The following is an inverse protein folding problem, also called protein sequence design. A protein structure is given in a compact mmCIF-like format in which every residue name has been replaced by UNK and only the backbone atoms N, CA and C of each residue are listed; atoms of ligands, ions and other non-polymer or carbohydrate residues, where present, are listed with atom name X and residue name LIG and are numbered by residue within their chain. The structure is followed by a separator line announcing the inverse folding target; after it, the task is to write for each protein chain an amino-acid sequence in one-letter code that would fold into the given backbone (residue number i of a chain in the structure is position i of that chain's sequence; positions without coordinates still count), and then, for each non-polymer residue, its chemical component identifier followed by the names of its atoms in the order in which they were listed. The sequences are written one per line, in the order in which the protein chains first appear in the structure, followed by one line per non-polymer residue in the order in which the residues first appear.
data_IF_069694221729
#
_entry.id   IF_069694221729
#
_cell.length_a   1.000
_cell.length_b   1.000
_cell.length_c   1.000
_cell.angle_alpha   90.00
_cell.angle_beta   90.00
_cell.angle_gamma   90.00
#
_symmetry.space_group_name_H-M   'P 1'
#
loop_
_entity.id
_entity.type
_entity.pdbx_description
1 polymer ?
#
# COMPACT_ATOMS: atom_id res chain seq x y z
N UNK A 1 67.55 -66.14 -32.07
CA UNK A 1 67.74 -65.13 -30.90
C UNK A 1 67.81 -63.47 -31.20
N UNK A 2 67.95 -62.84 -32.04
CA UNK A 2 68.09 -61.60 -32.62
C UNK A 2 66.61 -61.00 -32.76
N UNK A 3 65.63 -61.81 -32.98
CA UNK A 3 64.03 -61.28 -33.86
C UNK A 3 63.65 -60.90 -32.84
N UNK A 4 63.62 -61.20 -31.30
CA UNK A 4 62.70 -60.89 -30.37
C UNK A 4 62.85 -59.83 -29.46
N UNK A 5 64.46 -59.64 -29.54
CA UNK A 5 64.95 -58.09 -29.26
C UNK A 5 64.63 -56.74 -30.19
N UNK A 6 64.14 -57.00 -31.38
CA UNK A 6 63.49 -56.47 -32.12
C UNK A 6 62.22 -55.72 -32.18
N UNK A 7 61.60 -56.93 -31.76
CA UNK A 7 59.77 -56.66 -31.85
C UNK A 7 59.69 -56.04 -30.02
N UNK A 8 60.67 -56.18 -28.93
CA UNK A 8 60.24 -55.34 -27.80
C UNK A 8 60.98 -54.01 -27.97
N UNK A 9 61.43 -53.92 -28.66
CA UNK A 9 62.36 -52.19 -28.67
C UNK A 9 61.15 -51.70 -29.75
N UNK A 10 60.36 -52.19 -30.81
CA UNK A 10 59.89 -51.44 -31.51
C UNK A 10 58.38 -51.46 -30.92
N UNK A 11 57.85 -52.52 -29.72
CA UNK A 11 56.63 -52.04 -28.82
C UNK A 11 56.98 -50.80 -27.62
N UNK A 12 58.25 -50.82 -27.34
CA UNK A 12 58.30 -49.96 -26.30
C UNK A 12 58.62 -48.45 -26.84
N UNK A 13 58.94 -48.47 -28.17
CA UNK A 13 58.64 -46.80 -29.06
C UNK A 13 58.07 -46.77 -29.25
N UNK A 14 56.78 -47.39 -29.57
CA UNK A 14 55.24 -47.58 -29.78
C UNK A 14 54.30 -46.89 -28.53
N UNK A 15 54.70 -47.13 -27.26
CA UNK A 15 54.01 -46.82 -26.24
C UNK A 15 54.65 -45.38 -25.34
N UNK A 16 55.96 -45.12 -26.22
CA UNK A 16 56.30 -43.62 -25.63
C UNK A 16 55.61 -42.54 -26.47
N UNK A 17 55.59 -43.21 -27.44
CA UNK A 17 55.10 -42.15 -29.30
C UNK A 17 53.83 -41.99 -28.63
N UNK A 18 53.01 -42.99 -28.12
CA UNK A 18 51.45 -42.85 -27.43
C UNK A 18 51.27 -42.06 -26.53
N UNK A 19 52.08 -42.14 -25.10
CA UNK A 19 52.36 -41.54 -23.89
C UNK A 19 52.81 -39.78 -25.08
N UNK A 20 53.47 -39.09 -25.18
CA UNK A 20 54.33 -38.41 -25.93
C UNK A 20 52.33 -37.41 -26.38
N UNK A 21 51.71 -38.09 -26.97
CA UNK A 21 50.57 -37.49 -27.93
C UNK A 21 49.31 -37.23 -26.62
N UNK A 22 49.53 -37.86 -25.46
CA UNK A 22 48.57 -37.17 -24.53
C UNK A 22 48.60 -36.10 -23.97
N UNK A 23 49.84 -35.40 -23.85
CA UNK A 23 49.87 -34.45 -23.10
C UNK A 23 49.52 -32.87 -24.24
N UNK A 24 49.31 -33.37 -25.51
CA UNK A 24 48.99 -32.18 -26.08
C UNK A 24 47.53 -32.34 -26.63
N UNK A 25 46.96 -32.44 -25.34
CA UNK A 25 45.42 -32.70 -25.67
C UNK A 25 45.59 -31.04 -24.60
N UNK A 26 45.39 -29.59 -25.40
CA UNK A 26 44.23 -28.54 -25.03
C UNK A 26 44.28 -28.28 -23.32
N UNK A 27 45.42 -27.32 -23.20
CA UNK A 27 45.14 -26.13 -22.72
C UNK A 27 44.06 -25.26 -23.55
N UNK A 28 42.78 -25.91 -23.45
CA UNK A 28 41.54 -24.85 -23.49
C UNK A 28 41.66 -24.20 -22.74
N UNK A 29 42.78 -22.80 -23.24
CA UNK A 29 41.97 -21.94 -22.07
C UNK A 29 40.32 -21.47 -22.06
N UNK A 30 39.80 -22.18 -21.41
CA UNK A 30 38.68 -21.39 -20.57
C UNK A 30 38.90 -20.34 -19.98
N UNK A 31 38.84 -19.37 -21.21
CA UNK A 31 38.42 -18.32 -20.55
C UNK A 31 37.18 -18.28 -19.86
N UNK A 32 37.15 -18.55 -18.90
CA UNK A 32 37.11 -17.83 -17.27
C UNK A 32 36.63 -16.93 -17.85
N UNK A 33 35.66 -16.56 -18.65
CA UNK A 33 35.12 -15.27 -18.13
C UNK A 33 34.65 -15.23 -16.53
N UNK A 34 35.24 -15.12 -15.96
CA UNK A 34 35.16 -14.70 -14.47
C UNK A 34 34.04 -13.20 -14.93
N UNK A 35 32.85 -13.61 -15.11
CA UNK A 35 31.34 -13.07 -15.01
C UNK A 35 31.75 -13.28 -13.40
N UNK A 36 32.91 -13.10 -12.66
CA UNK A 36 33.00 -12.54 -11.49
C UNK A 36 31.43 -11.07 -11.65
N UNK A 37 30.43 -11.91 -11.43
CA UNK A 37 29.71 -11.03 -10.78
C UNK A 37 30.32 -10.96 -9.49
N UNK A 38 30.73 -9.90 -9.39
CA UNK A 38 31.20 -9.28 -8.21
C UNK A 38 30.29 -8.66 -7.28
N UNK A 39 29.68 -9.80 -6.16
CA UNK A 39 28.61 -10.56 -5.22
C UNK A 39 28.94 -8.94 -4.49
N UNK A 40 30.07 -8.33 -4.69
CA UNK A 40 30.38 -7.28 -3.49
C UNK A 40 29.48 -5.94 -4.02
N UNK A 41 28.80 -5.80 -5.08
CA UNK A 41 27.90 -4.67 -5.06
C UNK A 41 26.82 -4.93 -4.16
N UNK A 42 27.55 -4.17 -3.13
CA UNK A 42 26.17 -4.39 -1.64
C UNK A 42 25.31 -3.38 -2.10
N UNK A 43 24.33 -4.12 -3.02
CA UNK A 43 23.22 -3.04 -3.21
C UNK A 43 22.42 -2.29 -2.09
N UNK A 44 22.47 -0.98 -1.47
CA UNK A 44 21.66 -0.59 -0.39
C UNK A 44 20.34 -0.67 -0.99
N UNK A 45 19.38 -1.45 -0.17
CA UNK A 45 17.99 -1.84 0.45
C UNK A 45 17.59 -1.49 1.56
N UNK A 46 16.68 -0.94 1.90
CA UNK A 46 15.51 -0.81 2.88
C UNK A 46 13.66 -1.03 2.76
N UNK A 47 13.25 -1.14 4.03
CA UNK A 47 11.86 -1.57 4.48
C UNK A 47 11.87 -0.61 4.93
N UNK A 48 10.35 -0.38 4.88
CA UNK A 48 9.15 0.36 5.04
C UNK A 48 8.22 -0.20 5.13
N UNK A 49 7.29 0.26 6.31
CA UNK A 49 5.97 -0.40 6.69
C UNK A 49 4.99 0.59 6.41
N UNK A 50 4.29 0.92 5.34
CA UNK A 50 3.80 1.85 4.66
C UNK A 50 2.07 2.34 5.35
N UNK A 51 1.85 0.82 6.32
CA UNK A 51 0.55 0.96 6.85
C UNK A 51 1.16 1.31 8.60
N UNK A 52 1.80 1.11 8.74
CA UNK A 52 2.49 1.97 9.79
C UNK A 52 2.63 3.11 9.69
N UNK A 53 3.19 3.66 8.83
CA UNK A 53 3.66 5.30 8.29
C UNK A 53 2.51 5.76 8.31
N UNK A 54 1.36 5.66 7.46
CA UNK A 54 0.25 6.04 7.47
C UNK A 54 -0.72 6.48 8.61
N UNK A 55 -0.84 5.16 8.60
CA UNK A 55 -1.56 5.12 10.50
C UNK A 55 -0.84 5.61 11.28
N UNK A 56 0.04 5.71 11.88
CA UNK A 56 0.56 6.60 12.86
C UNK A 56 1.19 8.29 12.65
N UNK A 57 0.99 8.66 11.75
CA UNK A 57 1.32 9.91 10.96
C UNK A 57 0.68 10.90 11.74
N UNK A 58 1.05 12.01 11.94
CA UNK A 58 0.11 12.75 12.86
C UNK A 58 -0.75 13.51 12.11
N UNK A 59 -0.78 13.77 10.39
CA UNK A 59 -2.02 13.89 9.78
C UNK A 59 -2.80 12.79 10.00
N UNK A 60 -2.94 11.70 9.76
CA UNK A 60 -3.55 10.81 9.99
C UNK A 60 -4.35 11.10 11.89
N UNK A 61 -3.42 11.13 12.69
CA UNK A 61 -4.35 11.48 14.20
C UNK A 61 -5.57 11.97 13.84
N UNK A 62 -4.74 13.64 12.88
CA UNK A 62 -5.90 14.72 12.89
C UNK A 62 -7.14 14.18 12.21
N UNK A 63 -7.32 13.54 10.74
CA UNK A 63 -8.03 12.87 9.77
C UNK A 63 -9.14 12.17 10.74
N UNK A 64 -8.61 11.22 11.35
CA UNK A 64 -9.04 10.49 12.40
C UNK A 64 -10.32 11.41 12.90
N UNK A 65 -9.60 12.26 14.04
CA UNK A 65 -10.53 13.02 14.82
C UNK A 65 -10.91 13.87 13.96
N UNK A 66 -10.75 14.56 12.63
CA UNK A 66 -11.80 15.34 12.03
C UNK A 66 -13.07 14.47 11.33
N UNK A 67 -12.75 13.38 11.15
CA UNK A 67 -13.90 12.50 10.54
C UNK A 67 -14.54 12.43 11.82
N UNK A 68 -14.33 11.74 12.64
CA UNK A 68 -15.05 11.77 14.30
C UNK A 68 -16.00 12.47 14.67
N UNK A 69 -15.40 13.91 14.47
CA UNK A 69 -16.20 14.81 14.69
C UNK A 69 -17.12 14.73 13.74
N UNK A 70 -16.88 14.98 12.62
CA UNK A 70 -18.01 15.15 11.56
C UNK A 70 -19.28 13.87 11.99
N UNK A 71 -18.68 12.30 12.39
CA UNK A 71 -19.58 11.40 12.26
C UNK A 71 -20.69 11.99 13.62
N UNK A 72 -20.37 12.80 14.27
CA UNK A 72 -20.92 13.08 15.41
C UNK A 72 -22.05 14.09 14.88
N UNK A 73 -21.63 15.13 14.37
CA UNK A 73 -22.29 16.25 14.04
C UNK A 73 -23.52 15.47 12.88
N UNK A 74 -23.13 14.78 12.28
CA UNK A 74 -24.05 13.73 11.25
C UNK A 74 -25.06 13.05 12.49
N UNK A 75 -24.31 12.11 13.52
CA UNK A 75 -25.62 11.95 13.73
C UNK A 75 -26.07 12.64 14.82
N UNK A 76 -26.12 13.90 15.15
CA UNK A 76 -27.04 14.83 16.00
C UNK A 76 -27.80 15.54 14.75
N UNK A 77 -27.46 15.89 13.56
CA UNK A 77 -28.70 16.06 12.48
C UNK A 77 -29.70 14.97 12.27
N UNK A 78 -29.34 13.67 11.74
CA UNK A 78 -30.03 12.19 11.73
C UNK A 78 -31.08 12.28 13.24
N UNK A 79 -30.42 12.48 14.23
CA UNK A 79 -31.38 12.20 15.51
C UNK A 79 -32.60 12.87 15.37
N UNK A 80 -31.97 14.10 15.16
CA UNK A 80 -33.19 15.42 15.43
C UNK A 80 -34.16 15.58 14.15
N UNK A 81 -33.88 14.47 13.26
CA UNK A 81 -34.65 14.40 11.67
C UNK A 81 -35.35 13.36 11.99
N UNK A 82 -35.25 12.65 12.77
CA UNK A 82 -35.96 10.95 13.17
C UNK A 82 -37.02 11.78 14.20
N UNK A 83 -37.05 12.77 15.31
CA UNK A 83 -37.77 12.82 16.34
C UNK A 83 -38.35 14.00 15.91
N UNK A 84 -38.39 14.98 14.55
CA UNK A 84 -39.13 15.32 13.82
C UNK A 84 -39.67 14.38 13.02
N UNK A 85 -39.58 13.51 12.49
CA UNK A 85 -40.65 12.67 11.60
C UNK A 85 -41.08 11.71 12.32
N UNK A 86 -40.79 11.32 13.85
CA UNK A 86 -41.49 10.93 14.89
C UNK A 86 -42.96 11.89 15.61
N UNK A 87 -42.71 12.94 16.05
CA UNK A 87 -44.14 14.23 15.56
C UNK A 87 -44.78 14.15 14.83
N UNK A 88 -43.89 14.07 13.71
CA UNK A 88 -45.31 14.30 12.31
C UNK A 88 -46.05 12.96 12.30
N UNK A 89 -45.44 11.74 12.88
CA UNK A 89 -46.25 10.38 12.59
C UNK A 89 -47.40 10.38 13.32
N UNK A 90 -46.95 11.11 14.85
CA UNK A 90 -48.13 11.07 16.26
C UNK A 90 -49.13 11.84 15.70
N UNK A 91 -48.62 12.97 15.44
CA UNK A 91 -49.68 14.18 14.50
C UNK A 91 -50.83 13.42 13.31
N UNK A 92 -50.57 12.99 12.71
CA UNK A 92 -50.61 11.91 11.36
C UNK A 92 -52.01 11.04 12.10
N UNK A 93 -51.40 10.46 13.26
CA UNK A 93 -52.40 9.16 13.62
C UNK A 93 -53.50 10.24 14.70
N UNK A 94 -52.98 11.07 15.26
CA UNK A 94 -54.34 11.92 15.68
C UNK A 94 -54.89 12.17 15.04
N UNK A 95 -55.03 13.05 13.50
CA UNK A 95 -55.72 13.60 12.53
C UNK A 95 -56.34 12.43 11.63
N UNK A 96 -56.11 11.31 11.88
CA UNK A 96 -56.62 10.35 10.70
C UNK A 96 -57.73 10.24 10.76
N UNK A 97 -58.79 10.59 11.82
CA UNK A 97 -60.46 10.24 11.94
C UNK A 97 -61.17 11.48 11.99
N UNK A 98 -60.24 12.68 11.76
CA UNK A 98 -61.10 14.20 11.69
C UNK A 98 -60.70 15.03 10.88
N UNK A 99 -59.61 14.30 9.38
CA UNK A 99 -59.39 15.50 8.84
C UNK A 99 -60.34 15.00 7.14
N UNK A 100 -60.72 15.89 6.81
CA UNK A 100 -61.11 15.32 5.21
C UNK A 100 -59.85 14.07 4.76
N UNK A 101 -60.31 13.14 3.77
CA UNK A 101 -59.83 12.18 3.34
C UNK A 101 -58.39 12.55 2.44
N UNK A 102 -58.97 13.82 1.69
CA UNK A 102 -57.85 14.28 0.27
C UNK A 102 -56.82 14.79 1.20
N UNK A 103 -56.65 15.67 2.38
CA UNK A 103 -55.72 16.32 3.01
C UNK A 103 -55.08 15.77 3.52
N UNK A 104 -55.63 14.67 4.51
CA UNK A 104 -54.73 13.22 4.71
C UNK A 104 -53.73 12.82 3.97
N UNK A 105 -54.41 12.64 2.59
CA UNK A 105 -53.67 11.65 1.95
C UNK A 105 -52.00 12.55 1.51
N UNK A 106 -52.52 14.05 1.43
CA UNK A 106 -51.54 15.04 1.04
C UNK A 106 -50.22 14.86 2.10
N UNK A 107 -51.15 15.06 3.40
CA UNK A 107 -50.18 15.27 4.76
C UNK A 107 -48.91 13.68 4.74
N UNK A 108 -49.65 12.55 4.38
CA UNK A 108 -49.03 10.92 4.41
C UNK A 108 -48.31 11.10 3.33
N UNK A 109 -48.61 11.55 2.13
CA UNK A 109 -47.90 11.38 1.10
C UNK A 109 -46.37 12.20 1.53
N UNK A 110 -46.44 13.36 1.90
CA UNK A 110 -45.36 14.41 2.22
C UNK A 110 -44.40 13.67 3.34
N UNK A 111 -45.00 13.29 4.60
CA UNK A 111 -44.02 12.39 5.68
C UNK A 111 -44.18 10.97 4.69
N UNK A 112 -43.93 10.33 3.71
CA UNK A 112 -43.15 9.20 3.34
C UNK A 112 -42.04 9.45 2.68
N UNK A 113 -42.01 11.04 1.28
CA UNK A 113 -41.00 11.71 1.44
C UNK A 113 -39.62 12.15 1.76
N UNK A 114 -40.13 12.61 3.24
CA UNK A 114 -39.32 13.22 4.22
C UNK A 114 -38.49 11.26 5.10
N UNK A 115 -39.38 10.44 4.98
CA UNK A 115 -38.90 9.09 5.13
C UNK A 115 -38.19 8.49 4.55
N UNK A 116 -38.16 8.88 2.88
CA UNK A 116 -37.05 8.63 1.97
C UNK A 116 -35.91 9.42 1.98
N UNK A 117 -36.06 11.07 2.19
CA UNK A 117 -35.26 12.28 2.48
C UNK A 117 -34.57 11.30 3.53
N UNK A 118 -34.65 10.80 4.83
CA UNK A 118 -33.85 10.25 5.51
C UNK A 118 -32.53 9.16 4.94
N UNK A 119 -33.53 8.31 4.43
CA UNK A 119 -32.71 7.32 4.06
C UNK A 119 -31.52 7.70 2.88
N UNK A 120 -31.98 8.74 2.21
CA UNK A 120 -31.25 8.93 1.90
C UNK A 120 -29.67 10.09 1.81
N UNK A 121 -30.04 10.85 2.84
CA UNK A 121 -29.48 11.59 3.90
C UNK A 121 -28.19 10.86 4.51
N UNK A 122 -28.49 9.44 5.22
CA UNK A 122 -28.04 8.16 5.76
C UNK A 122 -26.90 7.95 4.79
N UNK A 123 -27.52 7.66 4.11
CA UNK A 123 -26.68 7.14 2.84
C UNK A 123 -25.41 8.14 2.07
N UNK A 124 -25.72 9.49 1.84
CA UNK A 124 -24.69 10.30 1.35
C UNK A 124 -23.76 10.62 2.21
N UNK A 125 -24.32 11.07 4.10
CA UNK A 125 -23.52 10.87 4.68
C UNK A 125 -22.22 10.13 5.30
N UNK A 126 -22.82 8.73 4.85
CA UNK A 126 -21.83 7.85 4.86
C UNK A 126 -20.70 7.81 4.09
N UNK A 127 -21.22 7.62 2.67
CA UNK A 127 -20.83 7.74 1.60
C UNK A 127 -19.36 9.39 1.28
N UNK A 128 -19.80 9.88 1.90
CA UNK A 128 -18.93 11.11 1.99
C UNK A 128 -18.13 11.03 2.94
N UNK A 129 -18.02 10.32 4.59
CA UNK A 129 -17.33 10.25 5.69
C UNK A 129 -16.21 9.10 4.41
N UNK A 130 -16.73 7.97 4.13
CA UNK A 130 -15.63 6.89 3.23
C UNK A 130 -14.81 7.94 2.52
N UNK A 131 -15.30 8.82 1.36
CA UNK A 131 -14.64 9.39 0.89
C UNK A 131 -13.51 10.56 0.93
N UNK A 132 -13.82 10.86 2.32
CA UNK A 132 -12.93 11.83 3.19
C UNK A 132 -11.68 11.12 3.63
N UNK A 133 -11.92 9.98 3.93
CA UNK A 133 -11.03 9.32 4.59
C UNK A 133 -9.85 8.78 3.85
N UNK A 134 -10.58 8.31 2.34
CA UNK A 134 -10.11 7.21 1.65
C UNK A 134 -9.13 8.44 0.72
N UNK A 135 -9.61 10.00 0.38
CA UNK A 135 -8.95 10.78 -0.32
C UNK A 135 -7.41 11.06 1.08
N UNK A 136 -7.84 11.64 2.17
CA UNK A 136 -7.09 12.14 3.31
C UNK A 136 -5.78 10.84 3.29
N UNK A 137 -5.95 9.10 3.33
CA UNK A 137 -5.15 8.32 3.38
C UNK A 137 -4.07 8.27 1.99
N UNK A 138 -4.63 9.16 1.00
CA UNK A 138 -3.87 9.19 -0.25
C UNK A 138 -2.93 9.89 -0.61
N UNK A 139 -3.23 11.31 0.10
CA UNK A 139 -3.01 12.29 0.62
C UNK A 139 -1.60 12.06 0.87
N UNK A 140 -1.71 11.23 2.17
CA UNK A 140 -0.94 11.30 3.42
C UNK A 140 0.18 9.57 2.73
N UNK A 141 -0.09 8.97 1.97
CA UNK A 141 0.72 8.06 1.37
C UNK A 141 1.67 8.97 0.26
N UNK A 142 0.96 9.17 -0.38
CA UNK A 142 1.66 10.33 -1.86
C UNK A 142 2.92 11.24 -0.97
N UNK A 143 2.83 11.93 0.02
CA UNK A 143 3.81 12.45 0.65
C UNK A 143 4.52 11.84 1.37
N UNK A 144 4.63 10.21 1.99
CA UNK A 144 5.18 9.45 2.18
C UNK A 144 5.91 8.71 1.21
N UNK A 145 5.69 8.39 0.25
CA UNK A 145 6.20 7.94 -0.80
C UNK A 145 7.15 9.11 -1.36
N UNK A 146 7.19 10.28 -1.90
CA UNK A 146 7.70 11.69 -1.91
C UNK A 146 9.42 11.32 -0.87
N UNK A 147 8.96 11.36 0.50
CA UNK A 147 10.05 11.21 1.95
C UNK A 147 10.75 10.08 0.95
N UNK A 148 9.96 8.82 1.04
CA UNK A 148 11.27 7.86 0.78
C UNK A 148 11.63 7.60 -0.54
N UNK A 149 11.24 8.65 -1.37
CA UNK A 149 12.21 8.94 -2.69
C UNK A 149 13.09 9.56 -2.40
N UNK A 150 13.05 10.76 -1.55
CA UNK A 150 14.21 12.01 -0.81
C UNK A 150 15.34 10.88 -0.25
N UNK A 151 14.78 10.33 1.00
CA UNK A 151 15.82 9.05 1.62
C UNK A 151 16.30 8.24 0.80
N UNK A 152 15.65 7.64 -0.36
CA UNK A 152 16.08 6.55 -1.12
C UNK A 152 17.62 7.12 -2.21
N UNK A 153 17.37 8.47 -2.61
CA UNK A 153 18.14 9.18 -3.11
C UNK A 153 19.54 9.50 -2.55
N UNK A 154 19.32 10.41 -1.08
CA UNK A 154 20.21 10.26 -0.82
C UNK A 154 21.70 9.64 0.05
N UNK A 155 20.86 8.11 -0.24
CA UNK A 155 21.19 7.08 1.03
C UNK A 155 21.72 6.43 -0.68
N UNK A 156 21.76 6.56 -1.35
CA UNK A 156 21.97 5.79 -2.79
C UNK A 156 20.95 4.51 -2.65
N UNK A 157 19.92 4.32 -2.13
CA UNK A 157 19.26 2.96 -2.07
C UNK A 157 18.69 2.70 -3.62
N UNK A 158 19.08 1.37 -3.92
CA UNK A 158 18.80 0.58 -5.01
C UNK A 158 17.36 0.25 -5.07
N UNK A 159 16.95 -0.12 -4.01
CA UNK A 159 15.81 -0.71 -3.70
C UNK A 159 14.86 -0.58 -2.51
N UNK A 160 13.87 -0.35 -2.26
CA UNK A 160 12.71 -0.07 -1.07
C UNK A 160 11.75 -0.99 -1.12
N UNK A 161 11.75 -1.82 -0.04
CA UNK A 161 10.29 -2.68 -0.32
C UNK A 161 9.32 -2.41 1.27
N UNK A 162 8.35 -2.92 0.46
CA UNK A 162 7.17 -2.41 1.73
C UNK A 162 7.09 -4.16 2.89
N UNK A 163 7.13 -3.68 4.09
CA UNK A 163 7.01 -4.81 4.84
C UNK A 163 6.16 -5.51 4.85
N UNK A 164 4.98 -5.32 4.15
CA UNK A 164 4.32 -6.81 3.73
C UNK A 164 4.31 -8.01 3.04
N UNK A 165 5.56 -7.79 1.89
CA UNK A 165 6.17 -8.18 0.81
C UNK A 165 7.49 -8.61 1.28
N UNK A 166 7.53 -9.12 2.51
CA UNK A 166 9.22 -9.21 3.41
C UNK A 166 8.90 -10.19 4.19
N UNK A 167 9.29 -11.43 4.64
CA UNK A 167 9.02 -12.70 5.32
C UNK A 167 10.45 -12.04 6.74
N UNK A 168 11.22 -11.80 6.58
CA UNK A 168 12.47 -11.20 8.12
C UNK A 168 13.11 -10.17 7.02
N UNK A 169 13.39 -9.00 7.83
CA UNK A 169 14.42 -8.24 7.17
C UNK A 169 15.48 -7.45 8.35
N UNK A 170 16.03 -7.23 8.80
CA UNK A 170 17.16 -6.32 9.56
C UNK A 170 16.72 -4.82 10.09
N UNK A 171 16.32 -4.95 11.50
CA UNK A 171 15.65 -3.59 12.05
C UNK A 171 16.78 -2.50 11.27
N UNK A 172 17.97 -2.57 11.54
CA UNK A 172 18.47 -1.73 10.67
C UNK A 172 18.72 -0.98 9.66
N UNK A 173 17.56 -1.86 8.28
CA UNK A 173 17.20 -1.40 7.20
C UNK A 173 16.18 -1.01 7.23
N UNK A 174 15.06 -0.75 8.20
CA UNK A 174 13.99 -0.77 8.11
C UNK A 174 14.16 1.14 8.70
N UNK A 175 13.39 1.90 7.86
CA UNK A 175 13.99 3.55 7.86
C UNK A 175 12.00 4.18 8.16
N UNK A 176 11.06 2.97 8.41
CA UNK A 176 9.84 3.78 8.84
C UNK A 176 9.54 4.98 10.05
N UNK A 177 10.72 5.09 10.64
CA UNK A 177 10.58 6.11 11.65
C UNK A 177 11.21 7.14 11.06
N UNK A 178 12.21 6.94 9.93
CA UNK A 178 12.71 8.48 9.76
C UNK A 178 11.60 8.88 8.98
N UNK A 179 10.75 8.13 8.16
CA UNK A 179 9.63 8.35 7.55
C UNK A 179 8.45 9.18 7.73
N UNK A 180 8.06 8.57 9.22
CA UNK A 180 7.05 9.16 10.03
C UNK A 180 7.81 11.00 10.56
N UNK A 181 9.06 10.73 11.28
CA UNK A 181 9.32 11.53 11.63
C UNK A 181 9.57 13.25 10.49
N UNK A 182 10.00 12.99 9.06
CA UNK A 182 9.91 13.58 7.87
C UNK A 182 8.43 13.78 7.48
N UNK A 183 7.65 12.78 7.81
CA UNK A 183 6.07 12.94 7.05
C UNK A 183 4.98 13.88 8.13
N UNK A 184 5.91 13.65 9.85
CA UNK A 184 4.83 14.92 10.51
C UNK A 184 5.36 16.06 10.34
N UNK A 185 6.51 16.49 9.60
CA UNK A 185 7.40 18.00 9.49
C UNK A 185 6.75 18.40 8.05
N UNK A 186 6.55 17.70 7.16
CA UNK A 186 6.15 17.93 5.68
C UNK A 186 4.81 18.57 5.69
N UNK A 187 4.00 17.51 6.39
CA UNK A 187 2.78 17.21 6.29
C UNK A 187 2.18 16.58 7.60
N UNK A 188 2.02 18.29 8.54
CA UNK A 188 1.71 18.09 10.21
C UNK A 188 -0.40 17.48 10.18
N UNK A 189 -0.65 18.10 8.94
CA UNK A 189 -2.69 17.98 8.66
C UNK A 189 -2.84 18.28 7.15
N UNK A 190 -4.20 17.17 6.95
CA UNK A 190 -4.55 16.92 5.65
C UNK A 190 -5.42 18.46 5.70
N UNK A 191 -5.38 18.97 4.35
CA UNK A 191 -6.85 20.10 4.31
C UNK A 191 -8.13 19.52 3.56
N UNK A 192 -8.85 19.15 5.05
CA UNK A 192 -10.17 18.62 4.76
C UNK A 192 -10.66 19.37 3.65
N UNK A 193 -10.39 20.70 3.66
CA UNK A 193 -12.08 21.78 2.72
C UNK A 193 -11.38 21.78 1.28
N UNK A 194 -9.89 21.50 0.94
CA UNK A 194 -9.21 21.65 -0.06
C UNK A 194 -9.45 19.92 -0.82
N UNK A 195 -9.75 18.69 0.38
CA UNK A 195 -10.42 17.63 -0.55
C UNK A 195 -11.91 17.25 -0.80
N UNK A 196 -12.79 18.30 -0.32
CA UNK A 196 -13.97 18.28 -0.64
C UNK A 196 -14.62 19.31 -1.80
N UNK A 197 -13.88 20.00 -1.44
CA UNK A 197 -13.74 21.25 -2.96
C UNK A 197 -13.27 20.89 -4.09
N UNK A 198 -12.82 19.40 -4.43
CA UNK A 198 -12.01 19.08 -6.08
C UNK A 198 -12.85 17.99 -6.40
N UNK A 199 -14.05 18.81 -6.73
CA UNK A 199 -15.27 18.13 -7.54
C UNK A 199 -15.55 19.00 -9.01
#
# INVERSE_FOLDING_TARGET
FKISIFSNILRVLFITIFCINISLAQEENLDENNNDLSINQIFPIAVVDMQRIVGQSLAAVKVRAYIENKKEEFGTELKNEEQELKTIQEDLASQRSIMPPDEFAELEGSFRKRVESLQQMVAERNQLLEEMLSKSVQVIQLEAIKIITEIGKEKGLALTLDTSTVVIAANSINISSSVIELLNINLPEVDMDAIMSKE
#
